data_IF_215454589918
#
_entry.id   IF_215454589918
#
_cell.length_a   1.000
_cell.length_b   1.000
_cell.length_c   1.000
_cell.angle_alpha   90.00
_cell.angle_beta   90.00
_cell.angle_gamma   90.00
#
_symmetry.space_group_name_H-M   'P 1'
#
loop_
_entity.id
_entity.type
_entity.pdbx_description
1 polymer ?
#
# COMPACT_ATOMS: atom_id res chain seq x y z
N UNK A 1 -9.78 2.29 10.83
CA UNK A 1 -9.22 1.59 9.46
C UNK A 1 -8.01 0.75 9.40
N UNK A 2 -8.68 -0.40 8.41
CA UNK A 2 -6.79 -1.41 8.03
C UNK A 2 -6.88 -1.15 7.16
N UNK A 3 -5.29 -0.99 6.40
CA UNK A 3 -5.29 -1.65 5.29
C UNK A 3 -4.79 -2.73 4.98
N UNK A 4 -5.44 -3.64 3.52
CA UNK A 4 -5.10 -4.93 3.48
C UNK A 4 -5.26 -5.23 2.23
N UNK A 5 -4.38 -6.46 1.61
CA UNK A 5 -4.31 -7.04 0.39
C UNK A 5 -5.71 -7.64 -0.65
N UNK A 6 -6.64 -7.72 0.34
CA UNK A 6 -7.88 -8.00 -0.02
C UNK A 6 -7.98 -9.67 0.51
N UNK A 7 -7.00 -10.18 1.26
CA UNK A 7 -7.07 -11.67 1.90
C UNK A 7 -8.10 -11.18 3.17
N UNK A 8 -9.14 -12.81 2.44
CA UNK A 8 -10.56 -12.96 2.89
C UNK A 8 -10.48 -12.98 4.43
N UNK A 9 -9.29 -13.28 5.50
CA UNK A 9 -9.56 -13.43 6.67
C UNK A 9 -9.95 -11.86 7.06
N UNK A 10 -9.54 -11.22 6.55
CA UNK A 10 -9.19 -9.32 6.97
C UNK A 10 -11.15 -9.24 7.44
N UNK A 11 -12.11 -9.66 6.85
CA UNK A 11 -13.45 -9.22 6.69
C UNK A 11 -14.06 -9.95 7.74
N UNK A 12 -13.48 -10.51 8.61
CA UNK A 12 -13.79 -11.18 9.83
C UNK A 12 -13.57 -10.57 11.30
N UNK A 13 -12.89 -9.32 10.68
CA UNK A 13 -12.05 -8.60 11.96
C UNK A 13 -13.71 -7.53 12.11
N UNK A 14 -14.40 -7.48 12.85
CA UNK A 14 -15.16 -6.45 13.65
C UNK A 14 -14.78 -5.64 13.85
N UNK A 15 -16.20 -4.11 13.47
CA UNK A 15 -15.87 -3.10 13.85
C UNK A 15 -14.43 -2.68 13.25
N UNK A 16 -14.41 -3.03 11.88
CA UNK A 16 -12.98 -2.74 10.98
C UNK A 16 -13.43 -2.12 9.78
N UNK A 17 -13.04 -0.90 9.20
CA UNK A 17 -13.00 -0.27 8.03
C UNK A 17 -11.85 -1.00 7.27
N UNK A 18 -12.27 -2.18 6.27
CA UNK A 18 -11.12 -2.27 5.70
C UNK A 18 -10.32 -0.98 4.91
N UNK A 19 -9.56 -1.18 4.08
CA UNK A 19 -9.08 -0.46 2.99
C UNK A 19 -8.30 -1.34 1.65
N UNK A 20 -8.40 -1.68 0.38
CA UNK A 20 -8.15 -2.77 -0.07
C UNK A 20 -6.87 -2.07 -1.07
N UNK A 21 -5.91 -2.51 -1.28
CA UNK A 21 -4.78 -1.66 -1.91
C UNK A 21 -5.13 -1.89 -3.14
N UNK A 22 -5.08 -0.67 -3.61
CA UNK A 22 -5.27 -0.67 -5.34
C UNK A 22 -4.14 -1.39 -6.35
N UNK A 23 -3.00 -1.08 -5.94
CA UNK A 23 -1.47 -1.71 -6.43
C UNK A 23 -2.04 -2.95 -6.83
N UNK A 24 -2.98 -3.90 -5.79
CA UNK A 24 -3.27 -5.67 -6.08
C UNK A 24 -4.33 -5.48 -7.47
N UNK A 25 -5.56 -4.61 -7.40
CA UNK A 25 -6.37 -4.73 -8.61
C UNK A 25 -6.08 -4.09 -9.67
N UNK A 26 -4.88 -3.44 -9.67
CA UNK A 26 -3.86 -2.58 -10.74
C UNK A 26 -3.32 -3.78 -11.65
N UNK A 27 -2.52 -4.57 -10.53
CA UNK A 27 -1.67 -5.83 -10.73
C UNK A 27 -2.76 -7.02 -11.57
N UNK A 28 -4.09 -6.83 -11.01
CA UNK A 28 -4.86 -8.01 -11.76
C UNK A 28 -5.06 -7.33 -13.24
N UNK A 29 -5.31 -6.01 -13.74
CA UNK A 29 -5.45 -5.78 -14.67
C UNK A 29 -4.39 -5.92 -15.47
N UNK A 30 -3.50 -5.36 -14.71
CA UNK A 30 -2.16 -5.51 -15.87
C UNK A 30 -1.79 -7.05 -16.31
N UNK A 31 -1.91 -8.12 -15.21
CA UNK A 31 -1.72 -9.59 -15.75
C UNK A 31 -2.92 -10.25 -16.60
N UNK A 32 -3.98 -9.59 -16.77
CA UNK A 32 -4.67 -10.01 -17.46
C UNK A 32 -4.18 -8.92 -18.70
N UNK A 33 -3.40 -7.75 -19.89
CA UNK A 33 -3.10 -7.47 -20.54
C UNK A 33 -2.01 -8.20 -21.27
N UNK A 34 -2.30 -8.72 -22.53
CA UNK A 34 -0.90 -9.55 -23.38
C UNK A 34 0.40 -8.99 -23.43
N UNK A 35 1.25 -10.39 -23.14
CA UNK A 35 2.60 -9.99 -23.17
C UNK A 35 3.32 -8.96 -23.95
N UNK A 36 2.87 -9.02 -25.35
CA UNK A 36 3.17 -8.31 -26.12
C UNK A 36 3.10 -6.70 -26.04
N UNK A 37 2.00 -6.72 -25.09
CA UNK A 37 2.04 -5.14 -25.24
C UNK A 37 2.31 -4.59 -23.87
N UNK A 38 2.22 -5.56 -23.06
CA UNK A 38 2.75 -5.24 -21.35
C UNK A 38 3.95 -4.06 -21.46
N UNK A 39 5.05 -4.02 -22.24
CA UNK A 39 6.04 -3.22 -22.08
C UNK A 39 5.68 -1.63 -22.87
N UNK A 40 4.29 -1.41 -23.17
CA UNK A 40 3.95 -0.11 -23.31
C UNK A 40 3.66 0.51 -21.99
N UNK A 41 3.01 -0.62 -21.10
CA UNK A 41 2.26 0.18 -20.18
C UNK A 41 3.31 0.17 -19.10
N UNK A 42 4.72 -0.78 -19.29
CA UNK A 42 5.76 -0.22 -18.29
C UNK A 42 6.12 0.94 -18.17
N UNK A 43 6.25 1.71 -19.21
CA UNK A 43 7.19 2.88 -19.85
C UNK A 43 5.90 3.84 -18.91
N UNK A 44 4.91 3.80 -19.25
CA UNK A 44 4.05 4.22 -18.31
C UNK A 44 4.06 3.92 -16.78
N UNK A 45 4.98 3.65 -16.29
CA UNK A 45 5.10 3.11 -14.74
C UNK A 45 5.15 4.11 -13.88
N UNK A 46 4.50 3.90 -12.79
CA UNK A 46 4.19 4.91 -11.66
C UNK A 46 5.72 5.78 -11.20
N UNK A 47 6.54 4.78 -11.30
CA UNK A 47 7.61 5.42 -10.69
C UNK A 47 8.95 6.10 -11.47
N UNK A 48 8.21 6.60 -12.55
CA UNK A 48 8.91 7.36 -13.42
C UNK A 48 8.91 8.80 -12.92
N UNK A 49 9.55 9.86 -12.93
CA UNK A 49 9.86 11.33 -12.79
C UNK A 49 9.30 12.03 -14.07
N UNK A 50 9.30 11.42 -15.05
CA UNK A 50 9.21 11.36 -16.34
C UNK A 50 7.36 11.17 -16.49
N UNK A 51 6.74 10.75 -15.92
CA UNK A 51 5.04 10.52 -16.00
C UNK A 51 4.49 11.69 -15.66
N UNK A 52 5.16 12.76 -15.28
CA UNK A 52 4.78 14.21 -15.09
C UNK A 52 4.05 14.66 -16.10
N UNK A 53 4.21 14.47 -17.11
CA UNK A 53 3.61 14.88 -18.52
C UNK A 53 2.42 13.84 -19.25
N UNK A 54 0.91 14.38 -18.86
CA UNK A 54 -0.35 13.37 -19.17
C UNK A 54 -0.48 12.53 -18.36
N UNK A 55 -1.46 11.84 -18.11
CA UNK A 55 -2.35 10.90 -17.72
C UNK A 55 -2.98 10.67 -19.39
N UNK A 56 -2.67 9.50 -19.84
CA UNK A 56 -3.12 8.46 -20.99
C UNK A 56 -4.65 9.66 -21.57
N UNK A 57 -3.87 10.59 -22.26
CA UNK A 57 -5.06 11.33 -23.15
C UNK A 57 -6.27 10.79 -23.40
N UNK A 58 -7.52 10.87 -23.41
CA UNK A 58 -8.84 10.13 -23.53
C UNK A 58 -8.52 9.85 -25.36
N UNK A 59 -8.02 10.77 -25.89
CA UNK A 59 -8.03 10.52 -27.42
C UNK A 59 -7.35 9.16 -28.16
N UNK A 60 -6.55 8.54 -27.32
CA UNK A 60 -5.77 7.20 -27.31
C UNK A 60 -6.54 6.19 -26.73
N UNK A 61 -7.56 6.54 -26.02
CA UNK A 61 -8.40 5.51 -25.60
C UNK A 61 -9.42 4.43 -26.16
N UNK A 62 -9.39 4.68 -27.43
CA UNK A 62 -10.16 4.31 -28.71
C UNK A 62 -9.59 2.85 -29.02
N UNK A 63 -8.47 2.65 -28.39
CA UNK A 63 -7.43 1.61 -29.22
C UNK A 63 -7.34 0.96 -27.96
N UNK A 64 -7.54 1.19 -26.58
CA UNK A 64 -7.34 0.34 -25.33
C UNK A 64 -7.81 -0.88 -25.35
N UNK A 65 -7.28 -1.95 -24.56
CA UNK A 65 -8.03 -3.44 -24.58
C UNK A 65 -8.64 -2.73 -23.31
N UNK A 66 -9.51 -3.66 -22.40
CA UNK A 66 -10.40 -3.76 -21.82
C UNK A 66 -9.47 -3.81 -20.52
N UNK A 67 -8.59 -4.81 -20.51
CA UNK A 67 -7.27 -5.04 -19.36
C UNK A 67 -6.72 -3.58 -19.31
N UNK A 68 -6.21 -3.09 -20.06
CA UNK A 68 -4.87 -1.67 -20.56
C UNK A 68 -6.32 -0.52 -19.75
N UNK A 69 -7.49 -0.53 -20.30
CA UNK A 69 -7.99 0.73 -19.23
C UNK A 69 -8.46 0.61 -17.96
N UNK A 70 -8.17 -0.85 -17.54
CA UNK A 70 -8.36 -0.97 -16.11
C UNK A 70 -7.52 -0.47 -15.75
N UNK A 71 -6.08 -0.27 -16.09
CA UNK A 71 -4.97 -0.30 -15.56
C UNK A 71 -4.65 1.27 -15.87
N UNK A 72 -5.34 1.79 -16.53
CA UNK A 72 -4.98 2.94 -17.15
C UNK A 72 -6.00 4.05 -15.76
N UNK A 73 -7.02 3.70 -15.45
CA UNK A 73 -7.67 3.96 -14.32
C UNK A 73 -6.94 4.16 -12.88
N UNK A 74 -6.53 2.94 -12.82
CA UNK A 74 -5.49 2.87 -11.81
C UNK A 74 -4.32 4.29 -11.59
N UNK A 75 -3.99 4.02 -12.61
CA UNK A 75 -2.80 5.09 -13.14
C UNK A 75 -3.31 6.56 -13.07
N UNK A 76 -4.39 6.84 -13.25
CA UNK A 76 -4.96 8.13 -13.21
C UNK A 76 -5.09 8.47 -11.77
N UNK A 77 -5.70 7.41 -10.86
CA UNK A 77 -5.17 7.32 -9.27
C UNK A 77 -4.22 7.87 -8.38
N UNK A 78 -3.26 6.55 -8.80
CA UNK A 78 -2.11 6.99 -8.34
C UNK A 78 -1.20 8.38 -8.56
N UNK A 79 -1.61 8.38 -9.81
CA UNK A 79 -0.85 9.95 -10.23
C UNK A 79 -1.72 11.37 -9.55
N UNK A 80 -2.83 11.37 -9.39
CA UNK A 80 -3.75 12.14 -8.68
C UNK A 80 -2.86 12.14 -6.92
N UNK A 81 -2.99 10.78 -6.26
CA UNK A 81 -2.10 10.69 -4.98
C UNK A 81 -0.85 11.14 -5.26
N UNK A 82 0.19 11.27 -5.84
CA UNK A 82 1.00 11.85 -6.04
C UNK A 82 1.25 13.34 -5.79
N UNK A 83 0.23 14.18 -6.44
CA UNK A 83 0.55 15.41 -6.64
C UNK A 83 -0.19 15.85 -5.13
N UNK A 84 -0.91 14.87 -4.34
CA UNK A 84 -1.07 15.33 -3.03
C UNK A 84 -0.49 14.84 -2.22
N UNK A 85 1.06 14.68 -2.06
CA UNK A 85 1.55 14.06 -1.55
C UNK A 85 1.91 14.50 0.08
N UNK A 86 2.37 16.10 -0.43
CA UNK A 86 2.45 16.98 1.08
C UNK A 86 1.16 17.80 1.33
N UNK A 87 0.29 17.49 0.73
CA UNK A 87 -1.07 18.25 1.17
C UNK A 87 -1.39 17.67 2.84
N UNK A 88 -2.15 18.21 3.59
CA UNK A 88 -2.67 17.86 5.00
C UNK A 88 -3.76 16.93 4.94
N UNK A 89 -4.10 15.80 5.97
CA UNK A 89 -5.26 14.95 5.86
C UNK A 89 -6.18 15.77 5.32
N UNK A 90 -6.55 16.73 5.68
CA UNK A 90 -7.92 17.28 5.48
C UNK A 90 -7.88 18.01 4.04
N UNK A 91 -7.18 18.28 3.29
CA UNK A 91 -7.10 19.13 2.42
C UNK A 91 -6.68 17.84 1.27
N UNK A 92 -5.82 16.92 1.56
CA UNK A 92 -5.97 15.47 0.72
C UNK A 92 -7.43 15.02 0.77
N UNK A 93 -8.08 14.47 1.22
CA UNK A 93 -9.48 14.16 1.39
C UNK A 93 -10.62 15.05 0.66
N UNK A 94 -10.39 16.39 1.06
CA UNK A 94 -11.26 17.21 0.22
C UNK A 94 -10.90 17.23 -1.59
N UNK A 95 -9.89 17.17 -1.84
CA UNK A 95 -9.01 16.64 -3.19
C UNK A 95 -9.62 15.27 -3.61
N UNK A 96 -9.51 14.38 -3.03
CA UNK A 96 -9.90 13.16 -3.36
C UNK A 96 -11.35 12.72 -3.69
N UNK A 97 -12.31 13.46 -3.11
CA UNK A 97 -13.73 13.90 -2.99
C UNK A 97 -14.07 14.35 -3.98
N UNK A 98 -13.25 15.49 -4.54
CA UNK A 98 -13.67 16.25 -5.65
C UNK A 98 -12.90 15.66 -6.99
N UNK A 99 -11.70 15.08 -7.01
CA UNK A 99 -11.60 15.07 -7.98
C UNK A 99 -11.10 12.96 -8.27
N UNK A 100 -10.84 12.41 -7.69
CA UNK A 100 -11.25 11.08 -7.41
C UNK A 100 -12.21 9.89 -7.43
N UNK A 101 -13.02 11.28 -7.29
CA UNK A 101 -14.36 10.02 -7.01
C UNK A 101 -15.03 10.20 -8.62
N UNK A 102 -15.05 11.00 -9.13
CA UNK A 102 -15.95 11.04 -10.81
C UNK A 102 -14.88 10.28 -11.05
N UNK A 103 -13.16 9.95 -11.07
CA UNK A 103 -12.95 8.98 -11.37
C UNK A 103 -12.95 7.32 -11.32
N UNK A 104 -13.39 7.59 -9.81
CA UNK A 104 -14.21 6.07 -9.46
C UNK A 104 -15.52 5.95 -10.26
N UNK A 105 -16.39 6.78 -10.29
CA UNK A 105 -17.89 6.63 -11.00
C UNK A 105 -17.67 5.95 -12.48
N UNK A 106 -16.52 6.88 -13.06
CA UNK A 106 -16.60 6.36 -14.72
C UNK A 106 -16.00 4.81 -14.41
N UNK A 107 -15.34 4.55 -13.91
CA UNK A 107 -14.60 3.43 -13.50
C UNK A 107 -15.30 2.10 -13.15
N UNK A 108 -16.53 2.25 -12.19
CA UNK A 108 -17.66 1.47 -12.10
C UNK A 108 -18.77 1.14 -13.08
N UNK A 109 -18.91 2.47 -13.74
CA UNK A 109 -19.71 2.99 -14.85
C UNK A 109 -19.10 1.95 -16.60
N UNK A 110 -17.96 2.02 -16.39
CA UNK A 110 -17.30 1.14 -17.16
C UNK A 110 -17.42 -0.66 -17.37
N UNK A 111 -16.92 -0.84 -15.62
CA UNK A 111 -16.82 -2.17 -15.30
C UNK A 111 -18.17 -2.84 -15.35
N UNK A 112 -19.29 -2.29 -15.05
CA UNK A 112 -20.54 -2.89 -15.50
C UNK A 112 -20.87 -2.82 -16.75
N UNK A 113 -19.78 -1.98 -17.58
CA UNK A 113 -20.44 -2.38 -19.32
C UNK A 113 -19.35 -4.18 -19.72
N UNK A 114 -18.75 -4.52 -18.85
CA UNK A 114 -17.98 -5.54 -19.31
C UNK A 114 -18.34 -6.94 -18.97
N UNK A 115 -18.48 -7.94 -20.28
CA UNK A 115 -18.92 -9.16 -20.19
C UNK A 115 -17.84 -9.78 -20.35
N UNK A 116 -16.17 -10.28 -19.92
CA UNK A 116 -15.27 -10.80 -19.69
C UNK A 116 -15.48 -12.35 -20.14
N UNK A 117 -14.89 -13.26 -20.99
CA UNK A 117 -15.32 -14.52 -21.58
C UNK A 117 -14.63 -15.62 -19.93
N UNK A 118 -15.33 -16.45 -19.37
CA UNK A 118 -15.47 -17.17 -18.10
C UNK A 118 -14.18 -17.87 -18.37
N UNK A 119 -13.54 -17.57 -16.86
CA UNK A 119 -12.27 -18.28 -16.65
C UNK A 119 -10.64 -17.30 -16.88
N UNK A 120 -11.44 -16.47 -18.01
CA UNK A 120 -10.50 -15.38 -18.33
C UNK A 120 -9.46 -14.97 -17.16
N UNK A 121 -7.90 -14.39 -17.53
CA UNK A 121 -7.17 -13.13 -16.58
C UNK A 121 -8.61 -12.01 -16.02
N UNK A 122 -8.90 -11.11 -17.44
CA UNK A 122 -9.79 -10.33 -17.87
C UNK A 122 -10.91 -10.68 -16.53
N UNK A 123 -11.65 -11.62 -16.49
CA UNK A 123 -12.91 -12.02 -15.62
C UNK A 123 -12.06 -12.07 -14.49
N UNK A 124 -10.91 -12.39 -14.11
CA UNK A 124 -10.50 -12.69 -12.50
C UNK A 124 -10.28 -10.90 -12.15
N UNK A 125 -9.59 -10.20 -12.69
CA UNK A 125 -9.62 -8.71 -12.59
C UNK A 125 -11.23 -7.66 -12.39
N UNK A 126 -12.19 -8.28 -12.66
CA UNK A 126 -13.26 -7.57 -13.03
C UNK A 126 -13.94 -8.10 -11.71
N UNK A 127 -13.98 -9.55 -11.02
CA UNK A 127 -14.22 -10.22 -10.31
C UNK A 127 -13.56 -9.74 -8.88
N UNK A 128 -12.55 -9.49 -8.77
CA UNK A 128 -11.84 -8.85 -7.94
C UNK A 128 -11.86 -7.57 -7.54
N UNK A 129 -12.20 -6.53 -8.34
CA UNK A 129 -12.84 -5.16 -8.13
C UNK A 129 -13.69 -5.05 -7.85
N UNK A 130 -14.95 -5.99 -8.17
CA UNK A 130 -16.35 -5.92 -7.47
C UNK A 130 -16.50 -6.17 -6.41
N UNK A 131 -15.59 -7.46 -5.84
CA UNK A 131 -15.64 -7.82 -4.43
C UNK A 131 -15.00 -7.32 -3.20
N UNK A 132 -14.67 -5.98 -4.20
CA UNK A 132 -13.64 -5.41 -3.16
C UNK A 132 -14.09 -3.58 -3.35
N UNK A 133 -15.35 -3.45 -4.23
CA UNK A 133 -15.45 -2.14 -4.63
C UNK A 133 -15.88 -1.20 -3.19
N UNK A 134 -16.53 -1.53 -2.32
CA UNK A 134 -16.79 -0.34 -0.76
C UNK A 134 -14.93 -0.21 -0.32
N UNK A 135 -14.63 -1.26 0.00
CA UNK A 135 -13.01 -1.84 0.40
C UNK A 135 -12.07 -0.98 -0.61
N UNK A 136 -12.15 -0.61 -1.69
CA UNK A 136 -10.85 0.03 -2.26
C UNK A 136 -11.30 1.27 -2.63
N UNK A 137 -12.20 1.99 -2.33
CA UNK A 137 -12.94 3.17 -2.35
C UNK A 137 -12.60 3.70 -0.42
N UNK A 138 -12.67 3.35 0.08
CA UNK A 138 -12.48 3.38 1.72
C UNK A 138 -11.63 4.14 1.98
N UNK A 139 -10.51 4.39 1.29
CA UNK A 139 -9.34 5.29 1.51
C UNK A 139 -9.80 7.32 1.30
N UNK A 140 -10.74 7.28 0.56
CA UNK A 140 -11.51 8.52 0.61
C UNK A 140 -12.05 8.91 1.38
N UNK A 141 -12.53 7.97 2.57
CA UNK A 141 -12.88 8.43 4.11
C UNK A 141 -11.98 9.71 5.02
N UNK A 142 -10.27 9.28 4.72
CA UNK A 142 -9.68 9.95 5.83
C UNK A 142 -8.33 10.03 4.86
N UNK A 143 -7.53 11.12 4.55
CA UNK A 143 -6.67 11.97 3.87
C UNK A 143 -5.37 11.20 4.68
N UNK A 144 -5.48 10.56 5.38
CA UNK A 144 -4.39 9.75 6.15
C UNK A 144 -3.92 8.52 5.76
N UNK A 145 -5.17 8.08 5.07
CA UNK A 145 -4.57 6.79 4.52
C UNK A 145 -4.24 7.04 3.46
N UNK A 146 -3.01 5.66 3.01
CA UNK A 146 -2.94 5.66 1.74
C UNK A 146 -3.53 4.41 1.01
N UNK A 147 -3.71 5.19 -0.32
CA UNK A 147 -4.49 4.48 -1.86
C UNK A 147 -3.90 2.71 -1.69
N UNK A 148 -2.40 2.74 -1.34
CA UNK A 148 -1.55 0.90 -1.24
C UNK A 148 -0.88 0.73 -0.41
N UNK A 149 -0.88 -0.54 -0.11
CA UNK A 149 -0.43 -1.14 0.93
C UNK A 149 1.41 -1.12 0.74
N UNK A 150 1.73 -1.01 -0.02
CA UNK A 150 3.22 -1.15 -0.99
C UNK A 150 3.97 -0.62 0.46
N UNK A 151 4.18 0.30 1.18
CA UNK A 151 4.92 1.23 2.42
C UNK A 151 4.79 -0.64 3.37
N UNK A 152 3.84 -0.75 3.49
CA UNK A 152 3.34 -1.75 4.90
C UNK A 152 4.54 -2.88 4.37
N UNK A 153 4.29 -3.84 3.28
CA UNK A 153 4.80 -4.74 2.78
C UNK A 153 5.47 -4.38 2.39
N UNK A 154 6.82 -3.32 2.12
CA UNK A 154 8.15 -3.41 1.72
C UNK A 154 8.79 -3.34 3.46
N UNK A 155 7.59 -2.90 4.32
CA UNK A 155 8.47 -3.67 5.92
C UNK A 155 8.76 -4.51 6.22
N UNK A 156 7.56 -5.19 6.09
CA UNK A 156 7.80 -6.95 6.04
C UNK A 156 8.46 -7.69 5.01
N UNK A 157 8.91 -6.96 4.15
CA UNK A 157 10.27 -7.64 2.93
C UNK A 157 10.75 -7.75 3.70
N UNK A 158 11.29 -6.56 4.59
CA UNK A 158 12.75 -7.17 5.21
C UNK A 158 12.99 -7.69 6.05
N UNK A 159 11.76 -8.31 6.45
CA UNK A 159 11.97 -9.53 7.72
C UNK A 159 11.63 -11.36 7.22
N UNK A 160 10.86 -10.84 6.06
CA UNK A 160 10.83 -11.86 4.64
C UNK A 160 12.32 -12.14 4.26
N UNK A 161 13.26 -11.40 3.84
CA UNK A 161 14.37 -11.40 3.25
C UNK A 161 15.23 -11.92 4.04
N UNK A 162 15.10 -11.50 5.22
CA UNK A 162 16.41 -11.54 6.58
C UNK A 162 15.85 -13.25 6.69
N UNK A 163 14.70 -13.86 6.46
CA UNK A 163 14.71 -15.19 6.67
C UNK A 163 15.30 -16.05 5.36
N UNK A 164 15.81 -15.20 4.63
CA UNK A 164 16.54 -16.21 3.71
C UNK A 164 18.15 -16.51 4.22
N UNK A 165 18.52 -16.12 5.21
CA UNK A 165 20.00 -15.95 5.53
C UNK A 165 19.32 -16.66 6.98
N UNK A 166 18.56 -16.58 7.56
CA UNK A 166 18.59 -17.63 9.10
C UNK A 166 17.06 -18.96 8.81
N UNK A 167 16.86 -19.11 8.14
CA UNK A 167 16.07 -19.86 7.14
C UNK A 167 14.49 -20.24 8.29
N UNK A 168 14.89 -20.59 9.74
CA UNK A 168 13.46 -20.86 10.49
C UNK A 168 13.96 -20.30 11.48
N UNK A 169 12.76 -20.06 12.84
CA UNK A 169 13.25 -19.66 14.33
C UNK A 169 12.96 -21.35 14.93
N UNK A 170 13.93 -21.73 15.92
CA UNK A 170 13.89 -22.67 16.72
C UNK A 170 12.68 -22.93 17.57
N UNK A 171 11.65 -21.86 18.18
CA UNK A 171 10.63 -21.40 18.52
C UNK A 171 10.04 -20.22 18.62
N UNK A 172 8.44 -20.06 19.26
CA UNK A 172 7.46 -19.01 18.47
C UNK A 172 8.25 -18.04 19.57
N UNK A 173 8.88 -17.99 20.50
CA UNK A 173 9.39 -16.76 21.55
C UNK A 173 10.66 -16.43 20.69
N UNK A 174 11.69 -17.06 20.20
CA UNK A 174 12.71 -16.79 18.90
C UNK A 174 11.94 -16.00 17.76
N UNK A 175 10.69 -16.38 17.60
CA UNK A 175 10.38 -15.60 16.35
C UNK A 175 9.65 -13.96 16.77
N UNK A 176 8.85 -14.40 17.86
CA UNK A 176 8.40 -13.17 18.34
C UNK A 176 9.40 -11.92 19.13
N UNK A 177 10.59 -12.16 19.52
CA UNK A 177 11.77 -11.84 19.79
C UNK A 177 12.23 -11.01 18.31
N UNK A 178 12.34 -12.11 17.28
CA UNK A 178 12.87 -11.38 16.32
C UNK A 178 12.16 -10.07 15.30
N UNK A 179 10.68 -10.71 15.32
CA UNK A 179 9.83 -9.46 14.67
C UNK A 179 10.09 -8.33 15.81
N UNK A 180 9.96 -8.47 17.44
CA UNK A 180 10.33 -7.16 17.62
C UNK A 180 11.41 -6.14 17.70
N UNK A 181 12.46 -6.89 17.60
CA UNK A 181 13.79 -6.10 17.42
C UNK A 181 13.62 -5.77 15.65
N UNK A 182 13.53 -6.57 14.68
CA UNK A 182 13.05 -6.19 13.54
C UNK A 182 12.12 -4.84 13.60
N UNK A 183 11.05 -4.70 14.21
CA UNK A 183 10.00 -4.07 14.53
C UNK A 183 11.11 -2.61 14.65
N UNK A 184 11.73 -2.73 15.85
CA UNK A 184 12.95 -1.50 16.21
C UNK A 184 13.31 -0.74 15.43
N UNK A 185 14.09 -1.68 15.00
CA UNK A 185 14.71 -1.67 13.89
C UNK A 185 14.52 -0.43 12.84
N UNK A 186 13.51 -1.26 12.16
CA UNK A 186 12.82 -0.13 11.29
C UNK A 186 11.72 1.05 11.82
N UNK A 187 11.41 1.15 13.05
CA UNK A 187 10.91 2.24 12.98
C UNK A 187 12.12 3.82 13.40
N UNK A 188 13.20 3.05 14.05
CA UNK A 188 14.38 4.17 14.17
C UNK A 188 14.69 4.76 12.92
N UNK A 189 14.42 3.50 11.93
CA UNK A 189 15.08 4.08 10.37
C UNK A 189 13.98 4.81 10.33
N UNK A 190 12.81 4.90 10.23
CA UNK A 190 11.56 5.67 9.43
C UNK A 190 11.82 6.87 10.83
N UNK A 191 12.73 7.26 11.90
CA UNK A 191 12.57 8.39 12.39
C UNK A 191 13.98 8.83 12.11
N UNK A 192 14.48 8.77 11.22
CA UNK A 192 16.03 8.99 10.48
C UNK A 192 17.28 9.11 11.78
N UNK A 193 17.01 7.58 12.38
CA UNK A 193 17.76 7.37 13.36
C UNK A 193 19.01 6.10 12.66
N UNK A 194 20.65 5.92 13.39
CA UNK A 194 20.91 4.93 13.60
C UNK A 194 20.73 4.08 14.48
N UNK A 195 19.97 3.04 13.08
CA UNK A 195 19.72 1.99 14.02
C UNK A 195 20.58 0.76 15.15
N UNK A 196 21.76 0.91 14.62
CA UNK A 196 23.00 0.35 15.46
C UNK A 196 23.28 0.88 16.95
N UNK A 197 23.26 2.45 16.90
CA UNK A 197 23.22 3.33 18.20
C UNK A 197 22.15 3.44 18.79
N UNK A 198 20.86 3.32 18.27
CA UNK A 198 19.46 2.95 18.81
C UNK A 198 19.13 1.66 19.91
N UNK A 199 19.77 0.68 18.82
CA UNK A 199 19.32 -0.13 19.59
C UNK A 199 20.65 -0.40 20.99
N UNK A 200 21.74 0.15 20.66
CA UNK A 200 22.80 0.25 21.81
C UNK A 200 22.17 1.07 23.13
N UNK A 201 21.50 2.17 22.39
CA UNK A 201 20.66 2.78 23.72
C UNK A 201 19.59 2.31 24.18
N UNK A 202 19.23 1.65 23.87
CA UNK A 202 18.19 0.30 24.42
C UNK A 202 18.44 -0.59 25.13
N UNK A 203 19.54 -1.17 24.91
CA UNK A 203 19.99 -2.35 25.84
C UNK A 203 20.76 -1.58 26.60
N UNK A 204 21.57 0.27 26.77
CA UNK A 204 22.20 0.37 27.47
C UNK A 204 21.25 0.95 29.20
N UNK A 205 19.91 1.52 28.27
CA UNK A 205 19.10 2.34 29.46
C UNK A 205 17.74 1.17 29.47
N UNK A 206 17.22 0.12 29.18
CA UNK A 206 15.97 -0.56 29.35
C UNK A 206 16.19 -1.80 30.17
N UNK A 207 17.37 -1.37 31.30
CA UNK A 207 17.57 -2.64 32.42
C UNK A 207 17.12 -1.91 33.51
N UNK A 208 16.85 -0.73 33.51
CA UNK A 208 16.81 0.53 34.64
C UNK A 208 14.90 0.89 34.52
N UNK A 209 14.22 0.37 33.87
CA UNK A 209 12.60 0.12 33.43
C UNK A 209 12.32 -0.90 33.51
N UNK A 210 12.83 -2.05 33.96
CA UNK A 210 12.43 -3.43 34.48
C UNK A 210 11.43 -3.67 35.65
N UNK A 211 12.13 -2.86 36.65
CA UNK A 211 11.09 -2.94 37.63
C UNK A 211 10.17 -1.78 37.76
N UNK A 212 10.59 -0.42 37.37
CA UNK A 212 9.52 0.75 37.26
C UNK A 212 9.64 0.73 35.76
N UNK A 213 8.41 0.73 35.23
CA UNK A 213 8.51 1.39 33.13
C UNK A 213 7.97 2.63 33.52
N UNK A 214 7.83 3.22 34.44
CA UNK A 214 7.55 4.69 34.15
C UNK A 214 8.74 5.38 33.16
N UNK A 215 7.97 6.16 32.67
CA UNK A 215 8.95 6.95 31.49
C UNK A 215 9.64 5.97 30.26
N UNK A 216 9.25 4.75 30.15
CA UNK A 216 10.26 4.24 29.26
C UNK A 216 9.75 4.56 27.91
N UNK A 217 8.35 5.41 27.93
CA UNK A 217 8.50 6.50 26.51
C UNK A 217 9.35 7.11 26.06
N UNK A 218 10.54 7.72 27.10
CA UNK A 218 11.74 8.18 26.72
C UNK A 218 12.69 7.97 25.67
N UNK A 219 12.69 6.32 25.40
CA UNK A 219 13.54 5.38 24.98
C UNK A 219 12.91 4.96 23.25
N UNK A 220 11.18 5.93 23.21
CA UNK A 220 10.64 5.48 21.38
C UNK A 220 11.53 6.34 20.86
N UNK A 221 11.72 5.97 19.56
CA UNK A 221 12.58 6.54 18.69
C UNK A 221 11.99 7.44 18.09
N UNK A 222 11.26 8.64 18.45
CA UNK A 222 10.66 10.24 18.23
C UNK A 222 10.89 10.53 19.54
N UNK A 223 11.15 10.60 20.56
CA UNK A 223 11.45 10.72 22.17
C UNK A 223 12.95 11.79 21.68
N UNK A 224 13.00 13.07 21.93
CA UNK A 224 14.39 13.48 22.43
C UNK A 224 15.57 12.83 22.91
N UNK A 225 15.11 11.92 23.75
CA UNK A 225 16.14 11.75 24.87
C UNK A 225 17.01 10.55 23.81
N UNK A 226 16.94 9.69 22.61
CA UNK A 226 17.57 8.82 21.71
C UNK A 226 18.11 9.69 20.35
N UNK A 227 17.47 11.15 19.89
CA UNK A 227 17.43 11.86 18.86
C UNK A 227 19.33 12.13 18.94
#
# INVERSE_FOLDING_TARGET
>A
MIQCDGYAAYRCIEDVILICCLAHARRKFFDAVPKGRQKRIRLLDINSEQALDDPISTEEDENLLPAEKGVAFCNRLFFKERLYKELSPEERKAKRLEEETPIWDEFWSWIDTLDPSGGSKLEKAVKYALNHKESLMNYLLDGRCEISNNSAERKAKVYATGRKNFLFHNSVDGAKATVIVMSLVETAKANNLNAYKYLYTLLLYMPDYKNEPAGIEQLLPWSIFVQ
#
